data_IF_470318443286
#
_entry.id   IF_470318443286
#
_cell.length_a   1.000
_cell.length_b   1.000
_cell.length_c   1.000
_cell.angle_alpha   90.00
_cell.angle_beta   90.00
_cell.angle_gamma   90.00
#
_symmetry.space_group_name_H-M   'P 1'
#
loop_
_entity.id
_entity.type
_entity.pdbx_description
1 polymer ?
#
# COMPACT_ATOMS: atom_id res chain seq x y z
N UNK A 1 27.30 -48.10 8.61
CA UNK A 1 27.33 -46.90 8.75
C UNK A 1 26.64 -46.70 7.67
N UNK A 2 25.67 -45.35 7.92
CA UNK A 2 24.19 -45.20 7.15
C UNK A 2 25.13 -44.25 6.06
N UNK A 3 24.12 -44.71 4.55
CA UNK A 3 24.48 -43.45 3.68
C UNK A 3 23.94 -41.69 3.87
N UNK A 4 22.86 -42.13 5.18
CA UNK A 4 22.13 -40.50 5.18
C UNK A 4 23.02 -39.38 6.08
N UNK A 5 24.64 -39.77 6.63
CA UNK A 5 24.77 -38.72 6.96
C UNK A 5 25.84 -37.85 6.06
N UNK A 6 26.41 -37.88 4.80
CA UNK A 6 27.28 -37.27 3.91
C UNK A 6 26.07 -35.43 3.98
N UNK A 7 25.06 -35.77 3.32
CA UNK A 7 24.27 -34.40 3.01
C UNK A 7 24.35 -33.79 4.48
N UNK A 8 24.38 -33.96 5.46
CA UNK A 8 23.97 -33.40 6.93
C UNK A 8 25.36 -32.61 6.89
N UNK A 9 26.49 -33.57 6.96
CA UNK A 9 28.16 -33.19 7.60
C UNK A 9 28.65 -31.86 6.37
N UNK A 10 28.05 -31.62 4.87
CA UNK A 10 28.59 -30.77 3.98
C UNK A 10 27.38 -29.73 4.16
N UNK A 11 26.26 -29.68 4.55
CA UNK A 11 25.43 -28.52 5.55
C UNK A 11 26.04 -27.84 6.58
N UNK A 12 26.23 -28.60 7.37
CA UNK A 12 27.49 -27.86 8.66
C UNK A 12 28.58 -27.29 8.26
N UNK A 13 29.01 -28.02 7.49
CA UNK A 13 30.93 -27.01 6.47
C UNK A 13 30.35 -25.74 5.41
N UNK A 14 28.88 -25.77 5.46
CA UNK A 14 29.28 -24.78 4.66
C UNK A 14 28.24 -23.59 5.56
N UNK A 15 28.19 -23.99 6.56
CA UNK A 15 27.39 -23.05 7.55
C UNK A 15 28.91 -22.30 8.57
N UNK A 16 30.01 -23.60 8.75
CA UNK A 16 31.12 -23.25 9.24
C UNK A 16 31.90 -21.99 8.30
N UNK A 17 32.09 -22.34 7.50
CA UNK A 17 32.21 -21.75 6.05
C UNK A 17 32.22 -20.10 6.19
N UNK A 18 30.61 -19.64 6.75
CA UNK A 18 30.20 -18.74 6.57
C UNK A 18 30.67 -17.98 7.86
N UNK A 19 31.27 -18.49 8.91
CA UNK A 19 31.19 -17.97 10.27
C UNK A 19 33.04 -17.50 10.02
N UNK A 20 33.47 -17.53 8.72
CA UNK A 20 34.87 -16.91 8.98
C UNK A 20 34.76 -15.64 7.95
N UNK A 21 34.54 -14.43 8.74
CA UNK A 21 34.65 -13.40 8.08
C UNK A 21 35.72 -13.18 7.35
N UNK A 22 35.34 -12.62 6.35
CA UNK A 22 36.19 -12.26 5.38
C UNK A 22 36.38 -11.03 5.33
N UNK A 23 37.49 -10.54 5.54
CA UNK A 23 38.18 -9.37 5.35
C UNK A 23 37.75 -8.07 4.19
N UNK A 24 36.68 -7.32 3.86
CA UNK A 24 36.34 -6.30 3.45
C UNK A 24 35.84 -5.03 4.43
N UNK A 25 36.51 -4.52 4.87
CA UNK A 25 35.83 -3.59 5.72
C UNK A 25 37.14 -2.38 5.50
N UNK A 26 37.19 -1.57 4.64
CA UNK A 26 38.21 -0.58 4.82
C UNK A 26 37.17 0.70 3.99
N UNK A 27 36.45 0.48 3.69
CA UNK A 27 35.40 1.84 3.43
C UNK A 27 34.50 2.11 4.78
N UNK A 28 34.85 3.41 5.02
CA UNK A 28 34.47 4.10 6.08
C UNK A 28 32.78 5.13 5.92
N UNK A 29 33.11 5.37 4.61
CA UNK A 29 32.19 6.49 3.97
C UNK A 29 31.53 5.71 2.51
N UNK A 30 30.52 6.19 2.13
CA UNK A 30 29.92 5.62 0.52
C UNK A 30 30.40 6.84 -0.14
N UNK A 31 31.43 6.46 -1.27
CA UNK A 31 31.91 7.37 -1.84
C UNK A 31 30.80 7.26 -2.87
N UNK A 32 29.69 8.38 -3.30
CA UNK A 32 28.96 8.47 -4.78
C UNK A 32 29.79 8.82 -5.98
N UNK A 33 30.64 9.37 -5.97
CA UNK A 33 31.26 9.33 -7.08
C UNK A 33 31.57 7.84 -7.94
N UNK A 34 31.47 7.07 -7.44
CA UNK A 34 31.72 5.43 -7.63
C UNK A 34 30.61 5.42 -8.41
N UNK A 35 30.21 4.81 -9.09
CA UNK A 35 28.66 4.64 -10.17
C UNK A 35 28.72 2.78 -9.14
N UNK A 36 27.25 2.44 -9.44
CA UNK A 36 27.05 1.57 -9.41
C UNK A 36 26.86 0.56 -10.43
N UNK A 37 27.60 -0.86 -10.04
CA UNK A 37 27.82 -1.60 -11.31
C UNK A 37 26.30 -2.46 -11.62
N UNK A 38 26.60 -3.34 -12.64
CA UNK A 38 25.56 -3.99 -12.96
C UNK A 38 25.07 -5.44 -12.33
N UNK A 39 26.61 -5.68 -11.19
CA UNK A 39 25.89 -6.73 -10.10
C UNK A 39 25.11 -6.17 -8.97
N UNK A 40 25.30 -5.07 -8.53
CA UNK A 40 24.39 -4.56 -7.51
C UNK A 40 23.00 -4.12 -7.98
N UNK A 41 23.00 -3.78 -9.50
CA UNK A 41 21.45 -3.32 -10.21
C UNK A 41 21.22 -4.92 -10.20
N UNK A 42 21.54 -5.78 -10.26
CA UNK A 42 20.49 -7.41 -10.47
C UNK A 42 20.74 -7.77 -8.67
N UNK A 43 21.09 -7.72 -7.62
CA UNK A 43 20.97 -8.04 -6.41
C UNK A 43 19.66 -6.90 -6.35
N UNK A 44 19.54 -5.67 -6.50
CA UNK A 44 18.06 -4.25 -6.30
C UNK A 44 17.27 -5.24 -6.65
N UNK A 45 17.22 -5.32 -8.09
CA UNK A 45 16.04 -5.94 -9.22
C UNK A 45 15.36 -7.13 -8.36
N UNK A 46 16.51 -8.18 -8.17
CA UNK A 46 16.15 -9.55 -7.75
C UNK A 46 15.76 -9.63 -6.19
N UNK A 47 16.22 -8.54 -5.43
CA UNK A 47 15.67 -8.52 -3.82
C UNK A 47 14.43 -7.82 -3.70
N UNK A 48 14.15 -7.14 -4.62
CA UNK A 48 12.88 -6.06 -4.81
C UNK A 48 11.71 -7.21 -5.10
N UNK A 49 12.00 -7.86 -6.12
CA UNK A 49 10.88 -9.06 -6.50
C UNK A 49 10.60 -9.68 -5.72
N UNK A 50 11.81 -10.64 -4.92
CA UNK A 50 11.68 -11.44 -4.04
C UNK A 50 10.97 -11.00 -2.75
N UNK A 51 11.43 -10.34 -1.85
CA UNK A 51 10.58 -9.43 -1.11
C UNK A 51 9.34 -8.63 -1.09
N UNK A 52 9.39 -7.66 -2.70
CA UNK A 52 8.07 -7.27 -2.17
C UNK A 52 7.13 -7.80 -3.27
N UNK A 53 7.49 -9.03 -3.62
CA UNK A 53 5.89 -9.78 -4.70
C UNK A 53 6.12 -10.77 -4.11
N UNK A 54 7.44 -12.23 -4.71
CA UNK A 54 7.09 -13.47 -4.42
C UNK A 54 7.23 -13.97 -3.05
N UNK A 55 7.51 -13.48 -1.96
CA UNK A 55 7.77 -14.26 -0.51
C UNK A 55 5.92 -13.79 0.07
N UNK A 56 5.43 -12.65 -0.37
CA UNK A 56 3.66 -12.39 -0.19
C UNK A 56 3.18 -13.28 -0.63
N UNK A 57 3.61 -13.49 -1.95
CA UNK A 57 2.40 -15.09 -3.01
C UNK A 57 2.70 -16.07 -2.43
N UNK A 58 4.17 -16.43 -1.66
CA UNK A 58 4.43 -18.04 -1.05
C UNK A 58 3.49 -17.95 0.20
N UNK A 59 3.43 -16.66 0.85
CA UNK A 59 2.78 -16.56 2.47
C UNK A 59 1.41 -16.74 2.14
N UNK A 60 0.89 -16.14 1.27
CA UNK A 60 -0.33 -16.12 0.58
C UNK A 60 -1.09 -17.51 0.32
N UNK A 61 -0.83 -18.08 -0.74
CA UNK A 61 -0.41 -19.63 -0.89
C UNK A 61 -0.06 -20.44 0.22
N UNK A 62 0.29 -20.46 1.18
CA UNK A 62 0.48 -20.74 2.50
C UNK A 62 -0.73 -20.58 3.65
N UNK A 63 -1.35 -19.55 3.80
CA UNK A 63 -2.52 -19.56 4.17
C UNK A 63 -3.72 -20.10 3.29
N UNK A 64 -3.82 -20.20 2.35
CA UNK A 64 -4.68 -20.30 1.57
C UNK A 64 -4.89 -22.27 1.65
N UNK A 65 -3.47 -22.71 2.11
CA UNK A 65 -3.21 -24.09 1.89
C UNK A 65 -2.86 -24.56 0.64
N UNK A 66 -2.60 -23.93 -0.71
CA UNK A 66 -1.93 -24.63 -1.64
C UNK A 66 -0.93 -25.22 -1.64
N UNK A 67 -0.55 -26.00 -2.52
CA UNK A 67 0.45 -27.07 -2.87
C UNK A 67 1.76 -26.67 -3.70
N UNK A 68 1.71 -25.06 -3.54
CA UNK A 68 2.62 -24.59 -4.38
C UNK A 68 3.33 -23.93 -3.16
N UNK A 69 2.67 -23.54 -2.47
CA UNK A 69 3.76 -23.00 -1.38
C UNK A 69 5.32 -23.40 -1.03
N UNK A 70 5.10 -24.27 -0.77
CA UNK A 70 6.67 -25.21 -0.38
C UNK A 70 7.47 -24.40 -1.53
N UNK A 71 7.26 -25.51 -2.93
CA UNK A 71 8.30 -25.14 -3.72
C UNK A 71 8.25 -23.38 -4.46
N UNK A 72 7.54 -22.35 -4.06
CA UNK A 72 8.05 -21.25 -4.33
C UNK A 72 8.32 -20.68 -3.36
N UNK A 73 8.14 -21.02 -1.91
CA UNK A 73 9.50 -20.47 -0.98
C UNK A 73 10.62 -21.27 -0.67
N UNK A 74 11.01 -22.21 -1.09
CA UNK A 74 12.09 -23.00 -1.62
C UNK A 74 13.01 -22.17 -2.32
N UNK A 75 11.97 -21.89 -4.07
CA UNK A 75 12.89 -20.89 -4.49
C UNK A 75 13.18 -19.81 -4.01
N UNK A 76 11.98 -18.83 -2.99
CA UNK A 76 12.67 -17.67 -2.81
C UNK A 76 13.51 -17.71 -1.79
N UNK A 77 13.90 -18.73 -1.33
CA UNK A 77 14.87 -18.63 0.06
C UNK A 77 16.42 -18.45 -0.98
N UNK A 78 16.23 -19.97 -1.85
CA UNK A 78 17.47 -20.04 -2.67
C UNK A 78 17.86 -18.58 -3.69
N UNK A 79 16.99 -17.78 -4.66
CA UNK A 79 17.06 -16.63 -4.97
C UNK A 79 17.19 -15.57 -3.98
N UNK A 80 16.86 -15.91 -2.78
CA UNK A 80 17.65 -14.66 -1.27
C UNK A 80 19.04 -14.74 -1.37
N UNK A 81 19.56 -15.89 -1.09
CA UNK A 81 20.71 -15.92 -0.41
C UNK A 81 21.78 -15.89 -2.22
N UNK A 82 21.13 -16.40 -3.43
CA UNK A 82 21.87 -15.86 -4.63
C UNK A 82 22.19 -14.17 -4.49
N UNK A 83 21.26 -13.44 -4.43
CA UNK A 83 21.05 -11.96 -4.53
C UNK A 83 21.63 -11.34 -3.17
N UNK A 84 21.90 -12.17 -1.68
CA UNK A 84 22.66 -11.29 -0.79
C UNK A 84 24.40 -12.01 -1.16
N UNK A 85 24.68 -12.86 -1.87
CA UNK A 85 26.09 -13.31 -2.36
C UNK A 85 25.86 -12.60 -3.48
N UNK A 86 25.42 -11.94 -4.35
CA UNK A 86 25.47 -10.84 -5.24
C UNK A 86 25.78 -9.21 -4.59
N UNK A 87 25.24 -9.31 -3.61
CA UNK A 87 25.25 -8.23 -2.83
C UNK A 87 26.60 -7.83 -1.91
N UNK A 88 27.31 -8.59 -1.56
CA UNK A 88 28.76 -8.79 -1.00
C UNK A 88 29.73 -8.70 -1.80
N UNK A 89 29.64 -9.09 -3.06
CA UNK A 89 30.45 -9.79 -4.02
C UNK A 89 30.35 -8.91 -5.24
N UNK A 90 29.76 -7.35 -4.88
CA UNK A 90 29.82 -6.66 -6.38
C UNK A 90 31.56 -5.94 -6.34
N UNK A 91 31.77 -5.43 -7.47
CA UNK A 91 32.87 -4.59 -7.17
C UNK A 91 33.02 -3.09 -7.50
N UNK A 92 31.25 -2.38 -7.64
CA UNK A 92 31.30 -0.69 -7.71
C UNK A 92 31.05 -0.42 -6.23
N UNK A 93 30.64 0.80 -6.36
CA UNK A 93 30.49 1.65 -5.53
C UNK A 93 30.71 0.78 -3.89
N UNK A 94 31.32 1.24 -2.98
CA UNK A 94 31.29 -0.19 -1.65
C UNK A 94 30.49 0.82 -0.65
N UNK A 95 29.94 -0.02 0.38
CA UNK A 95 29.20 0.16 1.71
C UNK A 95 29.69 0.02 2.64
N UNK A 96 30.07 1.07 3.94
CA UNK A 96 30.25 0.56 4.97
C UNK A 96 29.23 -0.22 6.02
N UNK A 97 29.19 -0.60 6.94
CA UNK A 97 28.18 -1.14 8.16
C UNK A 97 27.06 0.18 7.84
N UNK A 98 25.56 -0.99 7.27
CA UNK A 98 24.71 0.29 7.20
C UNK A 98 23.24 -0.81 7.78
N UNK A 99 22.64 0.02 8.11
CA UNK A 99 20.92 -0.41 8.34
C UNK A 99 20.56 -1.76 7.76
N UNK A 100 20.85 -1.50 6.46
CA UNK A 100 20.62 -2.44 5.28
C UNK A 100 21.26 -3.54 5.33
N UNK A 101 22.40 -3.97 5.82
CA UNK A 101 23.31 -4.78 6.18
C UNK A 101 22.95 -5.55 7.28
N UNK A 102 22.57 -4.35 8.69
CA UNK A 102 22.44 -5.20 9.76
C UNK A 102 21.12 -6.19 9.92
N UNK A 103 19.98 -5.50 8.85
CA UNK A 103 18.61 -6.21 9.10
C UNK A 103 18.55 -7.47 8.29
N UNK A 104 19.81 -7.56 7.15
CA UNK A 104 20.40 -8.48 6.00
C UNK A 104 20.30 -9.87 7.09
N UNK A 105 21.30 -9.24 7.85
CA UNK A 105 21.96 -10.36 8.91
C UNK A 105 21.02 -10.69 9.68
N UNK A 106 19.54 -10.15 10.30
CA UNK A 106 18.75 -10.23 11.14
C UNK A 106 17.75 -11.24 10.07
N UNK A 107 17.02 -10.63 9.29
CA UNK A 107 16.50 -11.52 8.05
C UNK A 107 16.87 -12.84 7.96
N UNK A 108 18.56 -13.31 7.57
CA UNK A 108 19.21 -14.13 7.27
C UNK A 108 18.91 -15.34 8.51
N UNK A 109 18.76 -14.68 9.47
CA UNK A 109 18.46 -15.89 11.13
C UNK A 109 17.53 -16.28 10.56
N UNK A 110 15.91 -15.52 10.42
CA UNK A 110 14.60 -15.37 10.66
C UNK A 110 14.68 -16.45 9.01
N UNK A 111 14.93 -16.69 8.51
CA UNK A 111 14.39 -17.44 7.70
C UNK A 111 15.36 -18.85 7.08
N UNK A 112 16.26 -18.77 7.92
CA UNK A 112 17.04 -20.27 8.57
C UNK A 112 15.86 -20.38 9.56
N UNK A 113 15.81 -19.96 10.49
CA UNK A 113 14.43 -20.50 11.30
C UNK A 113 13.49 -20.99 10.37
N UNK A 114 12.67 -20.28 9.78
CA UNK A 114 11.85 -20.37 8.68
C UNK A 114 11.22 -21.42 8.30
N UNK A 115 12.76 -21.84 7.41
CA UNK A 115 13.05 -22.51 6.50
C UNK A 115 13.65 -24.07 7.42
N UNK A 116 13.71 -23.90 8.68
CA UNK A 116 14.10 -25.29 9.41
C UNK A 116 12.55 -25.53 9.94
N UNK A 117 12.21 -24.72 10.40
CA UNK A 117 10.69 -25.42 10.98
C UNK A 117 9.83 -25.76 10.16
N UNK A 118 9.82 -24.62 8.53
CA UNK A 118 8.91 -25.73 7.48
C UNK A 118 9.46 -26.90 7.03
N UNK A 119 10.69 -27.11 6.73
CA UNK A 119 11.02 -28.53 6.70
C UNK A 119 11.01 -29.66 7.64
N UNK A 120 10.79 -29.50 9.44
CA UNK A 120 10.33 -30.14 10.47
C UNK A 120 8.86 -30.32 10.11
N UNK A 121 8.57 -29.14 9.88
CA UNK A 121 6.65 -29.65 9.56
C UNK A 121 6.27 -30.81 8.67
N UNK A 122 7.38 -30.43 7.62
CA UNK A 122 7.11 -31.38 6.09
C UNK A 122 7.42 -32.82 6.36
N UNK A 123 7.87 -33.34 7.22
CA UNK A 123 8.92 -34.58 7.43
C UNK A 123 8.06 -34.88 8.62
N UNK A 124 6.86 -34.42 9.09
CA UNK A 124 6.02 -34.91 9.78
C UNK A 124 6.55 -36.17 10.57
N UNK A 125 7.48 -35.56 11.74
CA UNK A 125 8.54 -35.83 12.94
C UNK A 125 7.27 -34.82 14.27
N UNK A 126 7.19 -36.00 15.29
CA UNK A 126 6.52 -35.90 16.10
C UNK A 126 4.91 -34.64 16.01
N UNK A 127 4.48 -35.19 15.27
CA UNK A 127 2.98 -34.97 15.09
C UNK A 127 2.15 -34.68 16.43
N UNK A 128 2.30 -35.69 17.14
CA UNK A 128 0.85 -35.94 18.33
C UNK A 128 1.61 -34.90 19.47
N UNK A 129 3.14 -34.09 19.75
CA UNK A 129 3.29 -33.70 20.91
C UNK A 129 3.79 -31.88 20.48
N UNK A 130 4.39 -32.10 19.47
CA UNK A 130 5.65 -30.61 19.48
C UNK A 130 4.93 -29.76 17.92
N UNK A 131 4.09 -30.71 17.38
CA UNK A 131 3.29 -29.74 16.20
C UNK A 131 2.56 -29.09 16.62
N UNK A 132 1.41 -29.22 17.36
CA UNK A 132 0.53 -27.85 18.16
C UNK A 132 0.90 -27.20 17.96
N UNK A 133 2.05 -26.71 18.65
CA UNK A 133 3.16 -25.43 18.83
C UNK A 133 3.76 -24.89 17.51
N UNK A 134 4.57 -25.90 16.75
CA UNK A 134 5.24 -25.07 15.88
C UNK A 134 4.79 -24.50 14.97
N UNK A 135 3.50 -25.34 14.38
CA UNK A 135 2.24 -24.63 13.54
C UNK A 135 2.08 -23.05 13.69
N UNK A 136 1.89 -22.81 14.74
CA UNK A 136 1.51 -21.39 15.21
C UNK A 136 2.63 -20.43 15.05
N UNK A 137 4.06 -20.98 15.39
CA UNK A 137 5.06 -20.62 15.73
C UNK A 137 5.16 -19.92 14.16
N UNK A 138 5.40 -20.69 13.15
CA UNK A 138 5.82 -20.74 11.60
C UNK A 138 4.51 -19.89 10.94
N UNK A 139 3.67 -19.80 11.49
CA UNK A 139 2.43 -19.15 11.15
C UNK A 139 2.15 -17.54 11.07
N UNK A 140 3.12 -17.53 12.07
CA UNK A 140 2.79 -15.90 13.25
C UNK A 140 4.17 -15.53 12.12
N UNK A 141 5.38 -16.08 12.34
CA UNK A 141 6.54 -15.69 11.78
C UNK A 141 6.40 -15.01 10.08
N UNK A 142 5.75 -16.64 9.59
CA UNK A 142 5.51 -16.23 7.85
C UNK A 142 4.79 -15.09 7.70
N UNK A 143 4.01 -15.01 8.50
CA UNK A 143 2.54 -13.44 8.54
C UNK A 143 3.52 -12.04 8.28
N UNK A 144 4.49 -12.42 8.89
CA UNK A 144 5.39 -11.12 9.45
C UNK A 144 6.65 -10.48 8.30
N UNK A 145 6.38 -11.46 7.13
CA UNK A 145 7.22 -11.40 6.01
C UNK A 145 6.98 -10.22 4.98
N UNK A 146 5.78 -10.18 4.51
CA UNK A 146 5.68 -8.58 4.16
C UNK A 146 6.02 -7.12 4.69
N UNK A 147 6.02 -7.36 6.06
CA UNK A 147 6.49 -5.83 7.00
C UNK A 147 8.46 -6.02 6.78
N UNK A 148 8.51 -7.41 7.40
CA UNK A 148 9.96 -7.26 7.30
C UNK A 148 10.86 -7.49 5.73
N UNK A 149 10.14 -7.85 4.84
CA UNK A 149 10.31 -7.74 3.59
C UNK A 149 10.86 -5.77 3.13
N UNK A 150 9.20 -5.46 3.46
CA UNK A 150 8.98 -3.44 3.15
C UNK A 150 10.14 -3.45 3.67
N UNK A 151 10.28 -3.50 5.01
CA UNK A 151 11.63 -2.92 5.72
C UNK A 151 13.08 -2.82 5.47
N UNK A 152 13.60 -4.00 4.51
CA UNK A 152 14.77 -4.84 4.19
C UNK A 152 14.50 -3.25 2.63
N UNK A 153 13.36 -3.67 1.74
CA UNK A 153 13.72 -2.80 0.85
C UNK A 153 13.88 -1.26 0.87
N UNK A 154 12.89 -0.61 1.84
CA UNK A 154 13.52 1.17 2.34
C UNK A 154 14.81 1.38 2.67
N UNK A 155 15.37 0.08 3.68
CA UNK A 155 16.79 -0.11 3.76
C UNK A 155 17.49 -0.04 2.90
N UNK A 156 17.05 -0.43 2.11
CA UNK A 156 17.84 -0.78 0.69
C UNK A 156 17.75 0.37 -0.22
N UNK A 157 17.07 1.42 -0.23
CA UNK A 157 16.58 2.64 -0.63
C UNK A 157 17.50 3.52 -0.35
N UNK A 158 17.59 3.73 1.02
CA UNK A 158 18.28 4.19 1.98
C UNK A 158 19.74 4.34 1.77
N UNK A 159 20.24 3.04 2.02
CA UNK A 159 21.66 2.65 1.63
C UNK A 159 22.32 2.72 -0.03
N UNK A 160 21.26 2.52 -0.83
CA UNK A 160 21.83 2.86 -2.26
C UNK A 160 21.86 4.54 -2.42
N UNK A 161 20.83 5.06 -1.86
CA UNK A 161 20.87 6.45 -2.07
C UNK A 161 22.01 7.36 -1.07
N UNK A 162 22.07 7.07 -0.32
CA UNK A 162 23.14 7.59 0.76
C UNK A 162 22.09 8.54 1.46
N UNK A 163 20.95 8.62 2.13
CA UNK A 163 19.76 8.83 2.87
C UNK A 163 19.99 8.33 4.26
N UNK A 164 19.28 9.39 4.88
CA UNK A 164 18.79 9.00 6.35
C UNK A 164 20.15 8.98 7.33
N UNK A 165 21.05 9.34 6.99
CA UNK A 165 22.51 9.66 8.18
C UNK A 165 22.53 10.80 8.92
N UNK A 166 23.10 11.04 10.06
CA UNK A 166 23.41 12.01 10.95
C UNK A 166 22.04 12.41 11.48
N UNK A 167 21.84 13.82 11.23
CA UNK A 167 21.36 15.16 11.92
C UNK A 167 19.86 14.46 10.85
N UNK A 168 20.05 13.64 9.74
CA UNK A 168 18.50 13.80 9.09
C UNK A 168 18.06 12.29 9.43
N UNK A 169 18.00 11.50 10.27
CA UNK A 169 17.72 10.31 10.66
C UNK A 169 16.45 10.41 10.99
N UNK A 170 16.00 11.67 12.24
CA UNK A 170 14.85 11.60 12.95
C UNK A 170 13.56 12.02 11.62
N UNK A 171 14.40 13.08 10.64
CA UNK A 171 13.24 13.38 9.59
C UNK A 171 12.72 12.16 9.14
N UNK A 172 13.60 11.52 8.60
CA UNK A 172 13.57 10.60 7.11
C UNK A 172 12.81 9.21 8.20
N UNK A 173 12.93 8.70 9.37
CA UNK A 173 12.58 7.75 10.10
C UNK A 173 10.57 8.24 10.50
N UNK A 174 10.69 9.67 10.46
CA UNK A 174 8.99 10.21 10.49
C UNK A 174 8.53 10.23 9.18
N UNK A 175 8.84 10.18 8.22
CA UNK A 175 8.40 9.99 6.74
C UNK A 175 8.19 8.49 6.32
N UNK A 176 9.12 7.37 6.63
CA UNK A 176 9.12 6.83 5.96
C UNK A 176 8.11 5.53 7.09
N UNK A 177 8.08 5.78 8.06
CA UNK A 177 7.76 5.15 9.23
C UNK A 177 6.23 5.56 8.94
N UNK A 178 5.65 6.56 9.27
CA UNK A 178 3.96 7.24 8.69
C UNK A 178 3.87 7.11 7.28
N UNK A 179 4.57 6.82 5.70
CA UNK A 179 4.15 7.36 5.31
C UNK A 179 3.99 5.28 4.49
N UNK A 180 4.63 4.33 5.38
CA UNK A 180 4.55 3.00 5.54
C UNK A 180 3.03 2.75 6.32
N UNK A 181 2.81 3.25 7.68
CA UNK A 181 1.61 3.03 8.20
C UNK A 181 0.57 3.33 7.09
N UNK A 182 0.65 4.57 6.44
CA UNK A 182 -0.57 4.65 5.52
C UNK A 182 -0.51 3.71 4.38
N UNK A 183 0.10 3.17 3.67
CA UNK A 183 -0.07 1.85 2.97
C UNK A 183 -0.20 0.49 4.02
N UNK A 184 0.02 0.22 4.67
CA UNK A 184 -0.32 -0.60 5.90
C UNK A 184 -1.43 -0.54 6.25
N UNK A 185 -2.27 0.73 6.45
CA UNK A 185 -3.90 0.98 6.46
C UNK A 185 -4.50 0.63 5.58
N UNK A 186 -3.90 0.85 4.37
CA UNK A 186 -4.45 0.71 3.20
C UNK A 186 -4.81 -0.51 3.02
N UNK A 187 -3.56 -1.18 3.22
CA UNK A 187 -3.91 -2.60 3.07
C UNK A 187 -4.84 -3.71 4.34
N UNK A 188 -4.70 -3.36 5.67
CA UNK A 188 -5.95 -3.58 6.52
C UNK A 188 -7.58 -3.28 5.91
N UNK A 189 -7.34 -2.20 5.13
CA UNK A 189 -9.13 -1.35 4.43
C UNK A 189 -9.13 -2.75 3.45
N UNK A 190 -8.19 -3.40 2.41
CA UNK A 190 -8.80 -4.11 1.59
C UNK A 190 -9.22 -5.21 1.91
N UNK A 191 -8.27 -5.93 3.15
CA UNK A 191 -8.28 -7.42 3.24
C UNK A 191 -9.61 -6.63 4.15
N UNK A 192 -10.32 -6.22 4.90
CA UNK A 192 -11.66 -5.79 5.43
C UNK A 192 -12.35 -5.82 5.02
N UNK A 193 -12.57 -5.16 3.34
CA UNK A 193 -13.04 -5.01 2.42
C UNK A 193 -13.75 -6.11 2.15
N UNK A 194 -12.28 -7.34 1.72
CA UNK A 194 -12.84 -8.51 0.90
C UNK A 194 -12.83 -9.63 1.82
N UNK A 195 -12.26 -9.80 2.90
CA UNK A 195 -12.71 -10.83 4.18
C UNK A 195 -13.01 -10.49 5.69
N UNK A 196 -13.19 -9.51 5.40
CA UNK A 196 -13.12 -8.88 6.96
C UNK A 196 -14.31 -9.13 7.45
N UNK A 197 -15.57 -8.73 6.79
CA UNK A 197 -16.80 -8.72 7.09
C UNK A 197 -17.96 -9.80 7.99
N UNK A 198 -17.01 -11.29 7.84
CA UNK A 198 -17.53 -11.92 9.03
C UNK A 198 -16.78 -12.21 10.26
N UNK A 199 -15.89 -11.35 9.82
CA UNK A 199 -14.92 -11.28 11.65
C UNK A 199 -15.77 -10.41 12.14
N UNK A 200 -15.65 -9.14 11.93
CA UNK A 200 -16.21 -7.74 12.27
C UNK A 200 -17.55 -8.29 12.77
N UNK A 201 -18.63 -8.90 12.49
CA UNK A 201 -19.95 -9.61 12.95
C UNK A 201 -20.02 -10.45 13.72
N UNK A 202 -18.67 -11.28 13.82
CA UNK A 202 -18.78 -12.21 14.81
C UNK A 202 -17.94 -11.61 16.34
N UNK A 203 -17.02 -10.55 15.96
CA UNK A 203 -16.68 -10.05 17.37
C UNK A 203 -17.83 -9.20 17.50
N UNK A 204 -18.75 -8.65 17.61
CA UNK A 204 -19.49 -7.72 17.39
C UNK A 204 -18.64 -6.30 17.11
N UNK A 205 -17.63 -6.07 16.72
CA UNK A 205 -16.95 -4.97 16.40
C UNK A 205 -17.15 -4.17 15.32
N UNK A 206 -17.16 -3.27 14.76
CA UNK A 206 -16.94 -2.23 14.11
C UNK A 206 -15.60 -2.08 13.36
N UNK A 207 -15.62 -1.74 11.84
CA UNK A 207 -14.13 -1.56 11.91
C UNK A 207 -13.64 0.11 12.13
N UNK A 208 -14.22 0.60 12.65
CA UNK A 208 -14.42 2.50 12.87
C UNK A 208 -14.14 2.06 14.77
N UNK A 209 -14.47 1.06 15.35
CA UNK A 209 -13.70 0.85 16.39
C UNK A 209 -12.58 0.69 16.55
N UNK A 210 -11.87 -0.56 15.47
CA UNK A 210 -11.05 -0.53 16.06
C UNK A 210 -9.60 0.34 15.03
N UNK A 211 -10.05 1.29 14.34
CA UNK A 211 -9.30 2.36 13.63
C UNK A 211 -9.11 3.77 14.79
N UNK A 212 -10.46 3.98 15.00
CA UNK A 212 -10.46 4.93 16.21
C UNK A 212 -9.57 4.37 17.47
N UNK A 213 -9.60 3.22 17.67
CA UNK A 213 -8.61 2.55 18.81
C UNK A 213 -6.99 2.26 18.72
N UNK A 214 -6.58 2.38 17.21
CA UNK A 214 -5.28 2.58 16.82
C UNK A 214 -5.12 4.23 16.80
N UNK A 215 -5.65 5.13 16.39
CA UNK A 215 -5.70 6.33 16.36
C UNK A 215 -5.75 7.31 17.64
N UNK A 216 -6.16 6.46 18.69
CA UNK A 216 -6.09 6.95 20.40
C UNK A 216 -4.63 6.48 20.27
N UNK A 217 -4.30 5.53 20.66
CA UNK A 217 -3.01 5.02 21.48
C UNK A 217 -1.97 5.26 20.51
N UNK A 218 -1.58 5.90 18.99
CA UNK A 218 -0.47 6.22 18.61
C UNK A 218 -0.73 7.71 18.50
N UNK A 219 -1.75 8.47 19.00
CA UNK A 219 -2.08 9.94 19.06
C UNK A 219 -1.59 10.21 20.34
N UNK A 220 -2.30 9.58 21.60
CA UNK A 220 -1.35 9.67 22.51
C UNK A 220 0.22 9.45 22.43
N UNK A 221 0.49 8.68 22.02
CA UNK A 221 2.09 8.31 22.02
C UNK A 221 3.06 9.55 21.46
N UNK A 222 2.49 9.98 20.10
CA UNK A 222 2.82 11.03 19.26
C UNK A 222 2.89 12.17 20.27
N UNK A 223 1.68 12.91 21.15
CA UNK A 223 1.54 14.00 21.71
C UNK A 223 2.75 13.82 22.96
N UNK A 224 3.40 13.02 23.23
CA UNK A 224 4.27 13.09 24.57
C UNK A 224 5.49 12.35 23.76
N UNK A 225 5.60 12.49 22.61
CA UNK A 225 7.16 11.90 22.20
C UNK A 225 7.60 12.89 21.16
N UNK A 226 6.60 13.80 20.31
CA UNK A 226 7.24 14.64 19.30
C UNK A 226 8.63 15.60 20.14
N UNK A 227 8.29 15.93 21.20
CA UNK A 227 9.01 17.39 21.75
C UNK A 227 10.32 16.61 22.41
N UNK A 228 11.38 16.78 21.83
CA UNK A 228 12.53 16.22 22.68
C UNK A 228 13.43 16.55 23.57
N UNK A 229 12.70 18.27 23.70
CA UNK A 229 13.82 19.29 25.19
C UNK A 229 13.88 20.17 24.31
N UNK A 230 14.05 21.29 25.03
CA UNK A 230 14.48 22.58 24.12
C UNK A 230 13.85 23.48 24.18
N UNK A 231 13.43 24.66 23.34
CA UNK A 231 12.65 25.45 23.07
C UNK A 231 11.75 25.02 22.26
N UNK A 232 10.20 25.26 22.40
CA UNK A 232 9.37 24.80 21.58
C UNK A 232 9.55 25.58 20.17
N UNK A 233 9.38 24.66 19.19
CA UNK A 233 9.49 25.12 17.53
C UNK A 233 8.46 25.43 16.82
N UNK A 234 7.90 26.08 15.85
CA UNK A 234 6.37 25.88 15.34
C UNK A 234 6.21 24.72 15.01
N UNK A 235 7.02 23.51 14.87
CA UNK A 235 6.89 22.36 14.06
C UNK A 235 6.60 21.50 14.81
N UNK A 236 7.28 21.37 16.68
CA UNK A 236 6.67 20.92 17.88
C UNK A 236 5.59 20.82 17.93
N UNK A 237 5.08 22.38 17.95
CA UNK A 237 3.98 22.85 18.44
C UNK A 237 2.88 22.20 17.48
N UNK A 238 2.74 22.38 15.76
CA UNK A 238 2.24 21.35 15.19
C UNK A 238 2.28 19.96 15.00
N UNK A 239 3.62 19.42 15.13
CA UNK A 239 2.87 18.32 15.07
C UNK A 239 2.31 17.85 16.51
N UNK A 240 2.82 18.09 17.48
CA UNK A 240 1.83 18.00 19.02
C UNK A 240 0.88 17.89 19.08
N UNK A 241 -0.17 19.25 18.39
CA UNK A 241 -1.61 18.96 18.60
C UNK A 241 -1.96 18.48 17.50
N UNK A 242 -1.45 17.87 16.43
CA UNK A 242 -1.83 16.99 15.41
C UNK A 242 -1.90 15.70 16.36
N UNK A 243 -1.33 14.98 17.27
CA UNK A 243 -1.02 13.74 18.25
C UNK A 243 -2.32 13.97 19.61
N UNK A 244 -2.36 15.29 19.57
CA UNK A 244 -3.64 15.82 20.52
C UNK A 244 -5.27 15.43 19.79
N UNK A 245 -5.42 15.89 18.26
CA UNK A 245 -6.32 15.62 17.76
C UNK A 245 -6.61 14.50 17.22
N UNK A 246 -5.70 13.62 17.45
CA UNK A 246 -5.85 11.97 16.66
C UNK A 246 -6.10 11.31 18.10
N UNK A 247 -5.66 11.35 19.65
CA UNK A 247 -5.86 11.04 20.15
C UNK A 247 -7.69 11.37 21.14
N UNK A 248 -7.93 13.04 20.97
CA UNK A 248 -9.25 13.36 21.77
C UNK A 248 -10.32 12.35 20.79
N UNK A 249 -9.85 13.27 18.97
CA UNK A 249 -10.39 12.03 18.00
C UNK A 249 -10.73 10.84 17.98
N UNK A 250 -10.15 9.87 18.81
CA UNK A 250 -10.13 8.65 18.24
C UNK A 250 -10.38 7.91 19.66
N UNK A 251 -10.91 8.73 20.50
CA UNK A 251 -11.48 8.53 21.85
C UNK A 251 -13.17 8.86 21.64
N UNK A 252 -13.38 9.88 20.62
CA UNK A 252 -15.17 10.04 20.58
C UNK A 252 -15.52 9.17 19.49
N UNK A 253 -14.34 8.51 18.61
CA UNK A 253 -14.22 7.52 17.60
C UNK A 253 -14.95 6.23 18.16
N UNK A 254 -14.41 5.99 19.46
CA UNK A 254 -14.27 4.43 19.64
C UNK A 254 -15.88 5.18 20.89
N UNK A 255 -16.21 6.16 21.53
CA UNK A 255 -17.29 6.36 22.25
C UNK A 255 -18.68 5.58 20.98
N UNK A 256 -18.40 6.62 19.68
CA UNK A 256 -19.67 6.46 18.72
C UNK A 256 -19.75 5.10 18.45
N UNK A 257 -18.51 4.04 18.40
CA UNK A 257 -18.33 2.99 17.98
C UNK A 257 -18.77 1.84 18.40
N UNK A 258 -19.44 2.05 19.63
CA UNK A 258 -19.73 0.81 21.16
C UNK A 258 -20.50 0.41 20.33
N UNK A 259 -21.09 -0.79 20.91
CA UNK A 259 -21.99 -2.28 19.81
C UNK A 259 -22.05 -2.18 18.40
N UNK A 260 -21.22 -1.86 17.71
CA UNK A 260 -20.50 -2.72 16.38
C UNK A 260 -21.25 -1.44 15.57
N UNK A 261 -21.48 -0.31 16.00
CA UNK A 261 -21.85 0.68 14.59
C UNK A 261 -20.76 1.39 14.38
N UNK A 262 -20.93 1.87 13.15
CA UNK A 262 -20.47 2.44 12.61
C UNK A 262 -20.47 4.05 12.50
N UNK A 263 -19.12 4.62 12.17
CA UNK A 263 -18.80 6.19 12.56
C UNK A 263 -17.88 6.66 11.26
N UNK A 264 -18.40 8.33 11.36
CA UNK A 264 -17.72 8.76 10.85
C UNK A 264 -16.29 9.20 11.01
N UNK A 265 -16.02 9.28 12.58
CA UNK A 265 -14.76 9.98 13.25
C UNK A 265 -13.26 9.82 12.41
N UNK A 266 -13.35 8.63 12.27
CA UNK A 266 -11.57 8.30 11.72
C UNK A 266 -11.80 8.92 10.32
N UNK A 267 -12.94 9.04 9.42
CA UNK A 267 -12.37 9.77 8.46
C UNK A 267 -12.02 11.20 8.49
N UNK A 268 -12.81 11.59 9.73
CA UNK A 268 -12.93 13.20 9.88
C UNK A 268 -10.95 13.59 10.10
N UNK A 269 -10.78 12.94 11.24
CA UNK A 269 -9.52 13.11 11.92
C UNK A 269 -8.57 12.78 10.19
N UNK A 270 -8.53 11.94 9.79
CA UNK A 270 -7.64 11.86 8.61
C UNK A 270 -7.81 13.20 7.15
N UNK A 271 -9.41 13.55 7.25
CA UNK A 271 -9.37 14.85 6.83
C UNK A 271 -8.45 15.72 7.28
N UNK A 272 -8.76 16.16 8.65
CA UNK A 272 -7.64 17.04 9.23
C UNK A 272 -6.55 17.29 9.68
N UNK A 273 -5.88 16.03 9.13
CA UNK A 273 -4.43 15.62 9.25
C UNK A 273 -4.12 15.83 7.66
N UNK A 274 -4.83 15.72 6.30
CA UNK A 274 -4.59 16.04 5.19
C UNK A 274 -4.77 17.58 5.11
N UNK A 275 -5.75 18.46 5.95
CA UNK A 275 -5.75 19.94 5.49
C UNK A 275 -4.27 20.10 6.49
N UNK A 276 -3.69 19.97 7.54
CA UNK A 276 -2.80 20.24 8.64
C UNK A 276 -1.26 20.13 7.63
N UNK A 277 -1.50 18.91 6.72
CA UNK A 277 0.05 18.84 6.06
C UNK A 277 -0.31 18.93 4.79
N UNK A 278 -1.21 19.71 4.15
CA UNK A 278 -1.67 20.49 2.99
C UNK A 278 -1.36 22.37 3.23
N UNK A 279 -1.25 22.18 4.11
CA UNK A 279 -0.94 24.12 4.76
C UNK A 279 0.41 24.21 5.35
N UNK A 280 1.01 22.96 5.27
CA UNK A 280 2.51 22.81 5.98
C UNK A 280 3.36 23.24 4.80
N UNK A 281 4.36 24.48 4.95
CA UNK A 281 4.96 25.11 4.06
C UNK A 281 6.65 24.54 4.81
N UNK A 282 7.05 24.19 3.79
CA UNK A 282 8.48 23.38 3.62
C UNK A 282 9.47 24.44 3.11
N UNK A 283 10.90 24.09 3.38
CA UNK A 283 11.99 25.15 3.20
C UNK A 283 12.13 24.95 1.65
N UNK A 284 11.87 24.00 0.61
CA UNK A 284 11.89 23.69 -0.55
C UNK A 284 10.18 24.49 -1.20
N UNK A 285 10.53 24.37 -2.43
CA UNK A 285 9.01 24.59 -2.79
C UNK A 285 8.61 22.95 -3.69
N UNK A 286 9.33 22.39 -4.01
CA UNK A 286 9.39 21.13 -4.60
C UNK A 286 8.38 20.04 -3.33
N UNK A 287 9.03 20.57 -2.00
CA UNK A 287 8.63 19.69 -0.98
C UNK A 287 7.29 20.42 -0.51
N UNK A 288 7.18 21.61 -0.30
CA UNK A 288 5.88 22.05 -0.16
C UNK A 288 4.73 21.42 -1.04
N UNK A 289 5.07 21.68 -2.24
CA UNK A 289 3.90 20.92 -3.21
C UNK A 289 3.59 19.16 -3.16
N UNK A 290 4.69 18.51 -2.94
CA UNK A 290 4.42 16.74 -2.35
C UNK A 290 3.55 16.95 -1.29
N UNK A 291 4.34 17.49 -0.21
CA UNK A 291 3.15 17.60 1.08
C UNK A 291 1.97 17.79 0.99
N UNK A 292 1.62 19.23 0.06
CA UNK A 292 0.41 19.30 -0.31
C UNK A 292 -0.28 18.33 -1.24
N UNK A 293 0.15 17.83 -2.34
CA UNK A 293 -0.57 16.39 -2.56
C UNK A 293 -0.75 15.43 -1.52
N UNK A 294 -0.06 14.83 -1.05
CA UNK A 294 -0.41 14.13 0.31
C UNK A 294 -1.47 14.74 1.19
N UNK A 295 -1.40 16.08 0.76
CA UNK A 295 -2.74 16.23 2.18
C UNK A 295 -3.63 16.14 1.47
N UNK A 296 -4.15 16.71 0.27
CA UNK A 296 -4.99 16.53 -0.96
C UNK A 296 -5.21 14.69 -0.60
N UNK A 297 -4.63 14.21 -1.28
CA UNK A 297 -5.26 12.41 -1.28
C UNK A 297 -5.59 11.96 0.08
N UNK A 298 -5.05 12.79 1.46
CA UNK A 298 -5.85 12.08 2.83
C UNK A 298 -6.76 12.82 2.56
N UNK A 299 -7.22 14.01 2.43
CA UNK A 299 -8.62 14.74 2.62
C UNK A 299 -9.40 14.03 1.39
N UNK A 300 -9.13 13.79 0.70
CA UNK A 300 -9.62 13.05 -0.90
C UNK A 300 -10.30 11.63 -0.38
N UNK A 301 -9.83 10.81 0.27
CA UNK A 301 -9.52 9.68 0.83
C UNK A 301 -10.86 9.68 1.98
N UNK A 302 -10.58 10.60 3.06
CA UNK A 302 -11.59 10.88 4.13
C UNK A 302 -12.94 10.86 3.70
N UNK A 303 -13.24 12.07 2.81
CA UNK A 303 -14.32 12.15 2.77
C UNK A 303 -15.29 10.93 1.61
N UNK A 304 -14.32 10.21 0.61
CA UNK A 304 -14.87 9.12 0.13
C UNK A 304 -15.21 7.83 1.40
N UNK A 305 -14.40 8.22 2.18
CA UNK A 305 -14.94 6.91 3.34
C UNK A 305 -16.37 7.48 3.92
N UNK A 306 -16.68 9.10 4.10
CA UNK A 306 -17.93 8.98 4.96
C UNK A 306 -18.73 9.04 3.85
N UNK A 307 -18.48 9.19 2.47
CA UNK A 307 -19.61 9.23 1.18
C UNK A 307 -19.66 7.31 1.66
N UNK A 308 -18.67 6.50 2.09
CA UNK A 308 -18.80 5.05 2.00
C UNK A 308 -19.75 4.71 3.24
N UNK A 309 -19.45 5.22 4.20
CA UNK A 309 -20.10 4.62 5.59
C UNK A 309 -21.42 5.28 5.32
N UNK A 310 -21.56 6.65 5.15
CA UNK A 310 -23.36 7.23 5.54
C UNK A 310 -23.83 6.56 4.38
N UNK A 311 -23.58 6.56 3.40
CA UNK A 311 -24.81 6.30 2.15
C UNK A 311 -24.58 5.45 1.04
N UNK A 312 -23.40 4.65 1.03
CA UNK A 312 -23.09 3.51 0.06
C UNK A 312 -23.52 2.43 0.89
N UNK A 313 -22.93 2.22 2.41
CA UNK A 313 -23.40 1.37 2.89
C UNK A 313 -24.34 1.95 3.82
N UNK A 314 -25.03 2.52 3.99
CA UNK A 314 -26.01 3.07 5.39
C UNK A 314 -25.84 2.38 6.61
N UNK A 315 -24.79 3.32 7.06
CA UNK A 315 -24.58 2.21 8.57
C UNK A 315 -23.89 1.34 8.86
N UNK A 316 -24.05 0.20 7.42
CA UNK A 316 -24.41 -1.55 7.15
C UNK A 316 -22.76 -1.86 7.24
N UNK A 317 -22.17 -3.03 6.96
CA UNK A 317 -21.61 -3.37 6.93
C UNK A 317 -21.42 -3.84 4.93
N UNK A 318 -20.27 -3.79 4.73
CA UNK A 318 -20.06 -4.53 3.45
C UNK A 318 -20.82 -5.97 3.02
N UNK A 319 -21.42 -6.17 2.32
CA UNK A 319 -22.40 -7.26 2.02
C UNK A 319 -20.98 -8.15 1.77
N UNK A 320 -21.06 -9.37 1.62
CA UNK A 320 -20.36 -10.50 1.11
C UNK A 320 -20.32 -10.39 -0.23
N UNK A 321 -19.21 -10.62 -0.91
CA UNK A 321 -19.16 -11.13 -2.28
C UNK A 321 -19.58 -9.78 -3.33
N UNK A 322 -19.90 -8.98 -2.72
CA UNK A 322 -20.36 -8.10 -3.70
C UNK A 322 -19.57 -6.61 -3.34
N UNK A 323 -18.28 -6.32 -4.03
CA UNK A 323 -17.59 -4.98 -3.51
C UNK A 323 -17.57 -4.08 -5.04
N UNK A 324 -17.99 -2.79 -4.38
CA UNK A 324 -18.12 -1.70 -5.55
C UNK A 324 -16.59 -0.85 -5.96
N UNK A 325 -16.65 -0.83 -6.81
CA UNK A 325 -15.30 -0.30 -7.58
C UNK A 325 -15.34 1.31 -6.70
N UNK A 326 -16.14 2.11 -6.06
CA UNK A 326 -16.19 3.24 -5.38
C UNK A 326 -15.38 2.68 -4.26
N UNK A 327 -15.99 1.76 -3.41
CA UNK A 327 -14.81 1.39 -2.45
C UNK A 327 -13.28 1.13 -2.35
N UNK A 328 -12.79 0.71 -3.64
CA UNK A 328 -10.99 0.56 -4.14
C UNK A 328 -10.66 1.97 -3.96
N UNK A 329 -11.10 3.21 -3.88
CA UNK A 329 -10.72 4.82 -3.91
C UNK A 329 -9.98 5.08 -2.48
N UNK A 330 -10.86 5.15 -1.29
CA UNK A 330 -10.46 5.36 -0.10
C UNK A 330 -9.41 4.48 0.41
N UNK A 331 -8.76 3.21 -0.16
CA UNK A 331 -7.65 2.73 0.43
C UNK A 331 -6.66 3.10 -0.88
N UNK A 332 -6.59 3.26 -1.87
CA UNK A 332 -5.75 3.47 -3.08
C UNK A 332 -5.58 5.04 -2.52
N UNK A 333 -6.21 5.79 -2.39
CA UNK A 333 -5.45 7.23 -2.31
C UNK A 333 -4.91 7.21 -0.68
N UNK A 334 -5.21 6.08 -0.04
CA UNK A 334 -4.32 6.09 1.69
C UNK A 334 -2.88 5.39 0.71
N UNK A 335 -2.82 4.52 0.06
CA UNK A 335 -1.18 3.85 -0.67
C UNK A 335 -0.94 4.78 -1.45
N UNK A 336 -1.02 5.47 -1.92
CA UNK A 336 -0.82 6.99 -2.60
C UNK A 336 -0.16 8.21 -1.64
N UNK A 337 -0.94 8.52 -0.33
CA UNK A 337 -0.67 9.60 0.15
C UNK A 337 0.87 8.60 1.07
N UNK A 338 0.68 7.54 1.12
CA UNK A 338 1.66 7.50 2.01
C UNK A 338 3.13 6.83 1.41
N UNK A 339 2.62 6.40 0.02
CA UNK A 339 3.91 6.68 -1.12
C UNK A 339 4.29 8.24 -1.22
N UNK A 340 3.55 9.34 -1.43
CA UNK A 340 4.15 10.78 -1.47
C UNK A 340 4.47 10.97 -0.24
N UNK A 341 4.48 10.57 1.01
CA UNK A 341 4.53 11.18 2.22
C UNK A 341 6.00 10.10 2.36
N UNK A 342 6.34 9.09 2.23
CA UNK A 342 7.79 8.45 2.16
C UNK A 342 8.89 9.29 1.06
N UNK A 343 8.37 9.83 -0.05
CA UNK A 343 9.03 10.10 -0.65
C UNK A 343 9.48 11.49 -0.61
N UNK A 344 8.67 11.90 0.43
CA UNK A 344 9.20 13.81 0.44
C UNK A 344 10.62 13.66 1.67
N UNK A 345 10.96 13.14 1.80
CA UNK A 345 12.01 13.21 3.00
C UNK A 345 13.17 14.88 2.24
N UNK A 346 13.22 15.65 2.98
CA UNK A 346 14.85 16.37 3.07
C UNK A 346 15.73 16.15 1.89
N UNK A 347 16.91 15.06 2.27
CA UNK A 347 17.51 14.34 1.41
C UNK A 347 17.03 14.12 -0.12
N UNK A 348 15.70 13.57 0.09
CA UNK A 348 15.05 12.82 -1.36
C UNK A 348 14.58 14.65 -2.51
N UNK A 349 13.95 15.54 -1.19
CA UNK A 349 13.40 16.64 -2.26
C UNK A 349 14.45 17.71 -2.24
N UNK A 350 15.67 17.46 -2.02
CA UNK A 350 17.06 18.46 -2.30
C UNK A 350 17.65 17.45 -3.69
N UNK A 351 17.80 16.21 -3.42
CA UNK A 351 18.47 15.42 -4.39
C UNK A 351 17.54 15.59 -5.93
N UNK A 352 16.26 15.69 -6.05
CA UNK A 352 15.26 15.77 -6.93
C UNK A 352 15.75 17.82 -7.65
N UNK A 353 15.57 18.06 -6.65
CA UNK A 353 15.20 19.66 -7.21
C UNK A 353 16.67 19.99 -7.78
N UNK A 354 18.07 19.35 -7.44
CA UNK A 354 19.55 19.58 -7.84
C UNK A 354 19.74 18.64 -9.54
N UNK A 355 18.72 17.73 -9.28
CA UNK A 355 18.64 17.58 -10.53
C UNK A 355 17.64 17.96 -11.50
N UNK A 356 17.35 19.56 -10.95
CA UNK A 356 16.18 19.75 -12.17
C UNK A 356 14.86 19.34 -12.17
N UNK A 357 14.59 17.98 -11.26
CA UNK A 357 13.15 17.63 -11.32
C UNK A 357 12.09 18.19 -10.89
N UNK A 358 11.10 18.30 -11.75
CA UNK A 358 10.05 19.17 -11.38
C UNK A 358 9.15 18.25 -10.41
N UNK A 359 8.14 18.93 -9.50
CA UNK A 359 6.56 18.27 -8.65
C UNK A 359 6.25 17.64 -8.86
N UNK A 360 5.58 18.04 -10.63
CA UNK A 360 4.48 17.30 -11.03
C UNK A 360 5.40 16.21 -11.85
N UNK A 361 6.64 16.44 -12.49
CA UNK A 361 7.36 14.82 -13.20
C UNK A 361 7.32 14.21 -12.02
N UNK A 362 8.07 14.53 -10.45
CA UNK A 362 8.23 13.68 -9.06
C UNK A 362 6.96 13.19 -9.03
N UNK A 363 5.29 13.71 -8.40
CA UNK A 363 4.14 12.96 -8.53
C UNK A 363 3.60 12.24 -9.47
N UNK A 364 4.29 11.98 -10.34
CA UNK A 364 3.78 11.21 -11.39
C UNK A 364 4.79 9.89 -11.34
N UNK A 365 5.49 10.04 -11.07
CA UNK A 365 6.08 8.70 -10.74
C UNK A 365 5.76 8.36 -9.26
N UNK A 366 5.34 8.97 -8.21
CA UNK A 366 5.21 8.45 -7.27
C UNK A 366 3.39 7.99 -7.84
N UNK A 367 2.69 8.57 -8.46
CA UNK A 367 1.18 8.01 -8.87
C UNK A 367 1.36 6.95 -9.77
N UNK A 368 2.30 6.50 -10.06
CA UNK A 368 2.82 5.05 -10.57
C UNK A 368 3.14 3.97 -9.97
N UNK A 369 4.14 4.41 -8.44
CA UNK A 369 4.74 3.90 -8.03
C UNK A 369 3.94 3.32 -7.05
N UNK A 370 2.52 4.32 -6.70
CA UNK A 370 1.21 3.49 -5.78
C UNK A 370 0.13 2.99 -6.15
N UNK A 371 0.01 3.48 -7.98
CA UNK A 371 -0.72 1.75 -8.64
C UNK A 371 -0.19 0.49 -8.65
N UNK A 372 1.14 0.20 -8.62
CA UNK A 372 1.95 -0.87 -8.64
C UNK A 372 1.82 -1.40 -7.28
N UNK A 373 2.06 -0.65 -6.34
CA UNK A 373 1.81 -0.96 -4.57
C UNK A 373 0.39 -1.82 -4.31
N UNK A 374 -0.72 -0.91 -4.72
CA UNK A 374 -2.00 -0.97 -4.84
C UNK A 374 -2.54 -2.11 -5.63
N UNK A 375 -1.58 -2.45 -6.69
CA UNK A 375 -1.99 -4.24 -7.50
C UNK A 375 -1.63 -4.89 -6.61
N UNK A 376 0.11 -4.64 -6.26
CA UNK A 376 0.03 -6.31 -5.26
C UNK A 376 -0.57 -6.37 -4.23
N UNK A 377 -1.46 -5.50 -3.08
CA UNK A 377 -1.79 -5.69 -2.13
C UNK A 377 -3.26 -5.88 -2.77
N UNK A 378 -3.65 -6.00 -3.65
CA UNK A 378 -4.94 -6.40 -4.12
C UNK A 378 -5.41 -7.61 -4.67
N UNK A 379 -3.94 -7.92 -5.36
CA UNK A 379 -3.83 -8.69 -6.55
C UNK A 379 -3.07 -10.07 -5.30
N UNK A 380 -2.48 -9.81 -4.09
CA UNK A 380 -2.74 -10.57 -2.51
C UNK A 380 -3.70 -11.04 -1.85
N UNK A 381 -4.71 -10.30 -2.02
CA UNK A 381 -6.18 -10.39 -1.44
C UNK A 381 -6.77 -11.49 -2.23
N UNK A 382 -7.03 -10.99 -3.52
CA UNK A 382 -7.71 -12.04 -4.73
C UNK A 382 -7.15 -13.24 -4.44
N UNK A 383 -5.75 -13.30 -4.71
CA UNK A 383 -4.71 -14.68 -4.76
C UNK A 383 -5.51 -15.77 -3.06
N UNK A 384 -5.51 -14.86 -2.60
CA UNK A 384 -6.10 -15.48 -1.21
C UNK A 384 -7.21 -16.00 -0.89
N UNK A 385 -8.23 -15.32 -1.62
CA UNK A 385 -9.86 -15.80 -1.93
C UNK A 385 -9.63 -16.23 -2.93
N UNK A 386 -8.77 -16.86 -3.94
CA UNK A 386 -8.83 -17.69 -5.13
C UNK A 386 -8.02 -18.89 -5.37
N UNK A 387 -7.65 -19.18 -4.05
CA UNK A 387 -6.28 -20.44 -4.17
C UNK A 387 -6.78 -21.44 -3.20
N UNK A 388 -5.68 -22.67 -3.37
CA UNK A 388 -6.37 -23.47 -1.97
C UNK A 388 -7.71 -23.74 -1.93
N UNK A 389 -7.64 -24.25 -0.55
CA UNK A 389 -9.09 -24.03 0.29
C UNK A 389 -10.08 -23.25 -0.11
N UNK A 390 -9.53 -22.13 -0.30
CA UNK A 390 -10.50 -21.35 -0.59
C UNK A 390 -11.15 -20.70 -1.55
N UNK A 391 -10.54 -21.24 -2.87
CA UNK A 391 -10.93 -21.29 -4.39
C UNK A 391 -12.49 -22.17 -4.53
N UNK A 392 -12.64 -23.27 -3.52
CA UNK A 392 -13.49 -24.21 -3.17
C UNK A 392 -14.87 -23.91 -2.57
N UNK A 393 -14.62 -22.81 -1.58
CA UNK A 393 -15.38 -21.97 -0.54
C UNK A 393 -16.32 -21.00 -1.41
N UNK A 394 -15.41 -20.62 -2.01
CA UNK A 394 -15.93 -19.31 -3.42
C UNK A 394 -16.75 -19.90 -4.64
N UNK A 395 -16.59 -20.78 -5.43
CA UNK A 395 -17.03 -21.38 -6.03
C UNK A 395 -18.55 -22.35 -5.76
N UNK A 396 -19.04 -22.61 -3.92
CA UNK A 396 -20.11 -22.64 -3.34
C UNK A 396 -20.84 -21.66 -2.87
N UNK A 397 -19.98 -20.31 -2.81
CA UNK A 397 -20.75 -19.13 -2.50
C UNK A 397 -21.27 -18.08 -4.05
N UNK A 398 -21.12 -18.15 -4.82
CA UNK A 398 -21.38 -17.66 -6.23
C UNK A 398 -22.59 -18.38 -6.53
N UNK A 399 -22.64 -20.00 -6.38
CA UNK A 399 -24.25 -20.30 -7.03
C UNK A 399 -24.86 -20.24 -5.73
N UNK A 400 -24.86 -19.72 -4.81
CA UNK A 400 -26.09 -19.43 -3.73
C UNK A 400 -26.85 -18.38 -3.87
N UNK A 401 -26.37 -17.00 -3.94
CA UNK A 401 -26.67 -15.92 -3.77
C UNK A 401 -26.02 -14.69 -4.40
N UNK A 402 -26.55 -13.97 -5.84
CA UNK A 402 -25.93 -12.39 -5.97
C UNK A 402 -27.68 -12.08 -6.00
N UNK A 403 -27.90 -11.65 -4.90
CA UNK A 403 -29.01 -10.78 -4.81
C UNK A 403 -28.51 -9.24 -4.02
N UNK A 404 -28.74 -8.18 -4.82
CA UNK A 404 -28.42 -6.92 -4.44
C UNK A 404 -28.54 -6.47 -3.40
N UNK A 405 -29.12 -7.33 -1.96
CA UNK A 405 -29.56 -6.99 -0.69
C UNK A 405 -28.72 -6.59 0.09
N UNK A 406 -28.51 -4.70 0.22
CA UNK A 406 -27.21 -4.19 1.72
C UNK A 406 -26.53 -3.23 0.53
N UNK A 407 -26.65 -2.72 -0.42
CA UNK A 407 -25.84 -1.39 -0.87
C UNK A 407 -27.77 -0.38 -0.93
N UNK A 408 -27.23 1.02 -0.56
CA UNK A 408 -28.62 1.53 -0.79
C UNK A 408 -29.29 1.95 -2.55
N UNK A 409 -29.98 1.41 -2.71
CA UNK A 409 -30.92 1.76 -3.94
C UNK A 409 -30.71 2.99 -4.31
N UNK A 410 -30.11 3.34 -5.42
CA UNK A 410 -30.63 4.65 -6.27
C UNK A 410 -32.04 4.46 -6.74
N UNK A 411 -32.97 5.54 -6.25
CA UNK A 411 -34.30 5.39 -6.43
C UNK A 411 -34.19 5.99 -8.05
N UNK A 412 -33.92 4.60 -8.96
CA UNK A 412 -34.72 4.95 -10.58
C UNK A 412 -36.42 5.40 -10.17
N UNK A 413 -36.31 6.71 -10.44
CA UNK A 413 -38.02 6.35 -10.32
C UNK A 413 -38.75 5.68 -11.04
N UNK A 414 -39.43 4.75 -10.43
CA UNK A 414 -40.23 3.90 -11.51
C UNK A 414 -41.36 5.35 -11.53
N UNK A 415 -41.45 5.10 -12.85
CA UNK A 415 -42.06 5.82 -14.01
C UNK A 415 -43.36 4.82 -14.09
N UNK A 416 -44.38 5.41 -13.01
CA UNK A 416 -45.26 4.28 -13.14
C UNK A 416 -46.13 4.60 -14.71
N UNK A 417 -45.13 3.33 -15.23
CA UNK A 417 -46.37 2.84 -16.49
C UNK A 417 -47.70 2.23 -16.09
N UNK A 418 -48.77 2.68 -15.63
CA UNK A 418 -49.74 2.69 -15.79
C UNK A 418 -50.00 2.19 -16.76
N UNK A 419 -51.01 0.75 -17.23
CA UNK A 419 -51.64 0.61 -18.22
C UNK A 419 -52.13 1.23 -19.43
N UNK A 420 -51.29 0.70 -20.68
CA UNK A 420 -51.65 0.78 -21.85
C UNK A 420 -51.67 -0.30 -22.73
N UNK A 421 -52.50 -1.30 -23.13
CA UNK A 421 -51.87 -2.40 -24.05
C UNK A 421 -51.14 -1.83 -25.27
N UNK A 422 -51.13 -3.21 -26.33
CA UNK A 422 -50.45 -2.59 -27.27
C UNK A 422 -51.12 -2.25 -28.58
N UNK A 423 -51.09 -0.93 -28.94
CA UNK A 423 -51.26 -0.23 -30.25
C UNK A 423 -50.09 0.58 -30.48
N UNK A 424 -49.12 -0.49 -31.74
CA UNK A 424 -49.46 -0.35 -32.86
C UNK A 424 -49.59 1.24 -33.75
N UNK A 425 -48.03 1.35 -34.40
CA UNK A 425 -47.67 1.81 -34.99
C UNK A 425 -48.61 2.30 -36.49
N UNK A 426 -49.07 3.44 -36.29
CA UNK A 426 -50.34 3.45 -37.38
C UNK A 426 -50.54 4.81 -37.84
N UNK A 427 -49.49 5.64 -38.44
CA UNK A 427 -49.56 6.88 -39.40
C UNK A 427 -50.63 7.17 -39.79
N UNK A 428 -51.25 8.51 -39.35
CA UNK A 428 -52.83 8.87 -40.67
C UNK A 428 -52.38 10.55 -40.36
N UNK A 429 -52.05 10.94 -41.41
CA UNK A 429 -51.89 12.76 -41.74
C UNK A 429 -53.54 13.54 -41.85
N UNK A 430 -53.45 14.21 -40.58
CA UNK A 430 -54.94 15.23 -41.41
C UNK A 430 -54.28 16.75 -40.86
N UNK A 431 -53.87 17.81 -41.66
CA UNK A 431 -54.46 18.98 -41.69
C UNK A 431 -54.41 19.95 -40.82
N UNK A 432 -53.32 21.00 -40.84
CA UNK A 432 -53.94 22.50 -40.79
C UNK A 432 -52.80 23.19 -41.74
N UNK A 433 -53.81 23.94 -42.80
CA UNK A 433 -53.47 24.85 -43.35
C UNK A 433 -52.98 25.95 -43.00
N UNK A 434 -52.08 26.69 -44.06
CA UNK A 434 -51.66 27.74 -44.17
C UNK A 434 -49.92 28.52 -44.28
N UNK A 435 -50.01 28.53 -45.54
CA UNK A 435 -49.09 29.86 -46.43
C UNK A 435 -47.77 29.69 -45.92
N UNK A 436 -46.54 28.95 -46.70
CA UNK A 436 -46.15 29.75 -47.56
C UNK A 436 -45.08 30.41 -47.38
N UNK A 437 -43.73 30.22 -46.72
CA UNK A 437 -42.50 30.44 -48.17
C UNK A 437 -41.25 29.41 -48.27
N UNK A 438 -40.66 28.83 -49.08
CA UNK A 438 -39.61 28.48 -49.40
C UNK A 438 -38.45 28.50 -48.72
N UNK A 439 -37.60 27.86 -48.56
CA UNK A 439 -36.41 26.15 -49.40
C UNK A 439 -35.07 26.66 -49.47
N UNK A 440 -34.57 25.71 -49.06
CA UNK A 440 -32.75 25.26 -49.60
C UNK A 440 -31.89 25.88 -48.64
N UNK A 441 -31.44 24.58 -47.72
CA UNK A 441 -30.63 23.56 -48.42
C UNK A 441 -29.49 23.76 -48.97
N UNK A 442 -28.05 23.95 -48.33
CA UNK A 442 -27.05 22.81 -47.69
C UNK A 442 -26.10 23.00 -47.60
N UNK A 443 -25.27 22.41 -47.11
CA UNK A 443 -23.64 21.86 -47.41
C UNK A 443 -22.66 22.83 -47.24
N UNK A 444 -21.32 22.94 -46.80
CA UNK A 444 -20.26 22.06 -46.38
C UNK A 444 -19.58 22.67 -45.61
N UNK A 445 -18.74 22.14 -44.95
CA UNK A 445 -17.41 22.06 -44.59
C UNK A 445 -16.55 23.80 -44.65
N UNK A 446 -15.79 23.24 -43.32
CA UNK A 446 -14.25 23.97 -42.73
C UNK A 446 -13.89 24.79 -43.51
N UNK A 447 -13.00 25.72 -42.04
CA UNK A 447 -12.19 27.04 -42.54
C UNK A 447 -10.74 26.49 -41.56
N UNK A 448 -10.04 26.33 -42.67
CA UNK A 448 -8.36 26.21 -42.42
C UNK A 448 -7.56 27.04 -41.70
N UNK A 449 -7.14 26.90 -41.18
CA UNK A 449 -5.98 27.76 -39.64
C UNK A 449 -4.57 27.55 -40.78
N UNK A 450 -4.36 29.21 -41.34
CA UNK A 450 -3.07 29.68 -41.69
C UNK A 450 -3.09 30.52 -42.28
N UNK A 451 -2.80 31.98 -42.10
CA UNK A 451 -2.11 33.26 -42.90
C UNK A 451 -2.09 34.46 -42.20
N UNK A 452 -0.96 34.94 -41.40
CA UNK A 452 -0.64 36.44 -41.27
C UNK A 452 -0.32 36.92 -42.44
N UNK A 453 -0.17 38.15 -42.43
CA UNK A 453 -0.09 39.48 -42.64
C UNK A 453 0.01 40.60 -41.84
N UNK A 454 0.99 41.36 -41.51
CA UNK A 454 1.29 42.59 -40.77
C UNK A 454 1.00 43.58 -41.43
N UNK A 455 0.29 44.66 -40.77
CA UNK A 455 0.78 45.97 -41.57
C UNK A 455 0.46 47.49 -40.27
N UNK A 456 1.04 48.17 -39.67
CA UNK A 456 1.91 49.14 -39.90
C UNK A 456 1.03 50.55 -40.29
N UNK A 457 1.13 51.19 -38.94
CA UNK A 457 0.91 52.57 -39.09
C UNK A 457 -0.23 54.06 -38.96
N UNK A 458 0.13 54.63 -38.26
CA UNK A 458 -0.66 56.20 -37.73
C UNK A 458 -1.39 56.26 -37.16
N UNK A 459 -1.24 57.16 -35.99
CA UNK A 459 -0.70 58.05 -35.99
C UNK A 459 -0.11 58.47 -34.64
#
# INVERSE_FOLDING_TARGET
MSKTSLPLLLSAAAFAAQARAHAHHNATEIDVSVPFDSVIYVHMSLQTFVWGISFPIGMVLGLSKSRYHVPLQSINVVLTFIGAYLGHHHGGRMFPETVHGTMAKIITLILIIQTAIGIFLKLHIFEKTIRRWVVPVHGVIGKMFPVIGWTQMIFGVATALNFCRDGNLGQCAAHYIMGSAFIGYAAILVIMLNVGGKWLERTGCSQEMLDSSVITVWGIINTFTEHHGGPWTHKDMQHTMMGVLWWAGGMLGIFLSRNGRRSFVPAVIIIMTGWGMSAHEQALMISSKIHALFGYALIVAGVLRIIEVCFLLNDGPTPPGVIRVFQHLPPYLLVLGGTLFMSATDEEMHNADDLGIDHVSYALFDFSLSFLIYLVITFLVHLYQNTGQNATKSAIVDSTNAQENGYAKVHQHQRNESQDGPEAYELTEQDMSGEEDAVKIGTEDEVDWMRGNGSSVRI
#
